data_IF_986313032814
#
_entry.id   IF_986313032814
#
_cell.length_a   1.000
_cell.length_b   1.000
_cell.length_c   1.000
_cell.angle_alpha   90.00
_cell.angle_beta   90.00
_cell.angle_gamma   90.00
#
_symmetry.space_group_name_H-M   'P 1'
#
loop_
_entity.id
_entity.type
_entity.pdbx_description
1 polymer ?
#
# COMPACT_ATOMS: atom_id res chain seq x y z
N UNK A 1 44.19 57.42 4.73
CA UNK A 1 42.82 57.39 4.31
C UNK A 1 43.29 57.48 2.64
N UNK A 2 42.22 57.14 2.01
CA UNK A 2 42.11 56.95 0.28
C UNK A 2 43.11 55.99 -0.14
N UNK A 3 42.93 55.33 -1.42
CA UNK A 3 42.09 54.77 -1.99
C UNK A 3 42.47 54.39 -3.35
N UNK A 4 41.76 53.20 -4.40
CA UNK A 4 41.81 52.70 -5.44
C UNK A 4 43.23 51.73 -5.89
N UNK A 5 42.37 50.72 -6.03
CA UNK A 5 42.49 49.59 -7.41
C UNK A 5 43.20 49.79 -8.38
N UNK A 6 43.73 48.65 -8.69
CA UNK A 6 43.10 48.07 -10.76
C UNK A 6 43.73 46.55 -10.46
N UNK A 7 43.15 45.80 -11.44
CA UNK A 7 43.43 43.87 -11.73
C UNK A 7 44.33 43.72 -12.67
N UNK A 8 43.99 42.44 -12.40
CA UNK A 8 44.56 41.68 -13.88
C UNK A 8 45.33 40.24 -12.97
N UNK A 9 45.76 39.39 -13.56
CA UNK A 9 44.61 38.12 -14.23
C UNK A 9 45.20 36.85 -13.91
N UNK A 10 44.26 35.90 -14.14
CA UNK A 10 44.68 34.58 -13.78
C UNK A 10 43.67 33.35 -14.41
N UNK A 11 44.20 32.51 -14.83
CA UNK A 11 43.84 32.01 -16.47
C UNK A 11 43.28 30.78 -15.98
N UNK A 12 42.60 30.32 -17.07
CA UNK A 12 42.37 28.71 -17.26
C UNK A 12 41.49 27.80 -16.18
N UNK A 13 40.45 27.02 -16.80
CA UNK A 13 40.24 26.06 -17.21
C UNK A 13 39.06 25.61 -17.73
N UNK A 14 38.82 24.76 -18.58
CA UNK A 14 37.89 23.89 -19.78
C UNK A 14 37.09 22.85 -19.07
N UNK A 15 37.03 21.96 -19.80
CA UNK A 15 34.85 22.04 -19.61
C UNK A 15 33.88 21.20 -19.03
N UNK A 16 32.73 21.15 -18.99
CA UNK A 16 31.43 20.23 -18.65
C UNK A 16 30.25 20.33 -18.67
N UNK A 17 30.24 19.12 -20.36
CA UNK A 17 29.00 19.33 -20.45
C UNK A 17 28.48 17.98 -19.94
N UNK A 18 27.63 18.42 -19.23
CA UNK A 18 26.49 17.20 -18.27
C UNK A 18 25.16 17.90 -18.26
N UNK A 19 24.16 17.72 -18.80
CA UNK A 19 23.43 16.56 -18.85
C UNK A 19 22.69 16.22 -17.79
N UNK A 20 21.32 16.89 -18.02
CA UNK A 20 20.11 16.63 -16.76
C UNK A 20 18.99 17.33 -16.97
N UNK A 21 18.43 16.58 -17.90
CA UNK A 21 16.66 16.47 -18.07
C UNK A 21 15.87 17.17 -17.07
N UNK A 22 15.14 18.65 -17.71
CA UNK A 22 14.20 18.70 -16.71
C UNK A 22 13.36 17.45 -16.66
N UNK A 23 13.69 16.71 -16.10
CA UNK A 23 12.74 15.67 -15.26
C UNK A 23 10.95 16.13 -14.79
N UNK A 24 10.16 16.32 -15.96
CA UNK A 24 9.10 16.54 -15.38
C UNK A 24 8.94 16.02 -14.18
N UNK A 25 8.29 16.58 -13.58
CA UNK A 25 7.83 15.70 -11.91
C UNK A 25 6.75 15.06 -12.42
N UNK A 26 6.90 14.05 -13.01
CA UNK A 26 5.47 13.66 -13.09
C UNK A 26 4.67 13.10 -11.59
N UNK A 27 3.62 14.12 -11.51
CA UNK A 27 2.92 13.76 -10.57
C UNK A 27 2.37 12.29 -11.20
N UNK A 28 2.46 11.71 -10.20
CA UNK A 28 1.94 9.99 -10.31
C UNK A 28 0.49 10.30 -9.69
N UNK A 29 -0.48 10.69 -11.12
CA UNK A 29 -1.50 11.04 -10.57
C UNK A 29 -2.35 9.29 -11.15
N UNK A 30 -2.19 8.93 -9.83
CA UNK A 30 -2.65 7.22 -9.58
C UNK A 30 -4.23 7.81 -8.63
N UNK A 31 -4.60 8.67 -8.41
CA UNK A 31 -5.69 8.82 -7.25
C UNK A 31 -7.18 9.55 -8.49
N UNK A 32 -6.71 10.06 -9.68
CA UNK A 32 -7.83 10.95 -10.13
C UNK A 32 -9.43 10.32 -10.49
N UNK A 33 -9.52 9.17 -10.73
CA UNK A 33 -10.48 8.48 -11.61
C UNK A 33 -11.55 7.47 -10.45
N UNK A 34 -11.23 7.59 -9.31
CA UNK A 34 -12.57 6.65 -8.61
C UNK A 34 -13.98 7.02 -8.16
N UNK A 35 -14.29 6.61 -9.34
CA UNK A 35 -15.82 6.73 -9.92
C UNK A 35 -16.29 7.49 -8.64
N UNK A 36 -17.85 8.39 -8.79
CA UNK A 36 -19.05 9.14 -7.84
C UNK A 36 -20.00 7.97 -7.29
N UNK A 37 -19.60 6.93 -7.75
CA UNK A 37 -21.23 6.15 -7.63
C UNK A 37 -20.63 5.08 -6.27
N UNK A 38 -19.75 4.91 -5.74
CA UNK A 38 -19.55 3.94 -4.45
C UNK A 38 -19.66 5.06 -3.27
N UNK A 39 -20.92 4.04 -2.05
CA UNK A 39 -21.05 4.64 -0.54
C UNK A 39 -19.75 4.98 -0.08
N UNK A 40 -19.95 5.93 0.08
CA UNK A 40 -18.63 6.71 1.76
C UNK A 40 -18.35 5.29 2.19
N UNK A 41 -18.92 4.65 2.91
CA UNK A 41 -18.69 3.68 3.92
C UNK A 41 -17.56 2.34 3.02
N UNK A 42 -18.10 2.26 1.95
CA UNK A 42 -17.49 1.04 0.75
C UNK A 42 -16.37 1.93 0.25
N UNK A 43 -16.12 2.75 0.04
CA UNK A 43 -14.22 3.67 -0.57
C UNK A 43 -13.66 2.86 0.18
N UNK A 44 -13.47 3.39 1.24
CA UNK A 44 -12.24 2.36 1.94
C UNK A 44 -12.37 0.54 1.40
N UNK A 45 -13.29 0.07 1.59
CA UNK A 45 -13.12 -1.16 1.28
C UNK A 45 -12.83 -1.69 0.14
N UNK A 46 -13.12 -1.29 -0.84
CA UNK A 46 -13.39 -0.83 -2.75
C UNK A 46 -11.61 -1.23 -2.51
N UNK A 47 -10.78 0.50 -1.92
CA UNK A 47 -9.43 0.33 -1.78
C UNK A 47 -9.03 -0.56 -1.55
N UNK A 48 -8.72 -1.32 -0.33
CA UNK A 48 -8.39 -2.62 0.01
C UNK A 48 -8.73 -4.09 -0.75
N UNK A 49 -10.19 -3.64 -1.16
CA UNK A 49 -9.59 -4.93 -2.27
C UNK A 49 -9.04 -5.09 -3.32
N UNK A 50 -9.18 -3.77 -4.20
CA UNK A 50 -8.07 -3.94 -5.06
C UNK A 50 -6.74 -3.95 -4.62
N UNK A 51 -6.28 -3.04 -3.39
CA UNK A 51 -5.00 -3.87 -2.79
C UNK A 51 -4.71 -5.05 -2.92
N UNK A 52 -5.67 -5.39 -2.20
CA UNK A 52 -5.24 -7.05 -1.68
C UNK A 52 -5.30 -7.68 -3.29
N UNK A 53 -6.05 -7.61 -4.63
CA UNK A 53 -6.09 -8.53 -5.74
C UNK A 53 -4.69 -8.50 -6.02
N UNK A 54 -4.20 -6.85 -5.99
CA UNK A 54 -3.17 -5.96 -6.94
C UNK A 54 -1.44 -6.81 -6.41
N UNK A 55 -1.60 -6.84 -5.04
CA UNK A 55 -0.89 -7.22 -4.18
C UNK A 55 -0.60 -8.97 -4.08
N UNK A 56 -1.80 -9.77 -4.20
CA UNK A 56 -2.00 -10.90 -4.71
C UNK A 56 -1.00 -11.32 -5.94
N UNK A 57 -1.90 -10.90 -6.87
CA UNK A 57 -1.02 -11.08 -8.43
C UNK A 57 0.53 -10.53 -8.52
N UNK A 58 0.87 -9.27 -7.59
CA UNK A 58 2.70 -9.12 -7.85
C UNK A 58 3.24 -10.35 -6.68
N UNK A 59 2.72 -10.85 -6.21
CA UNK A 59 3.50 -12.11 -5.47
C UNK A 59 3.36 -12.90 -5.86
N UNK A 60 2.49 -13.75 -6.11
CA UNK A 60 2.22 -15.05 -6.88
C UNK A 60 1.27 -15.94 -5.54
N UNK A 61 0.37 -14.93 -4.81
CA UNK A 61 -0.01 -15.90 -3.65
C UNK A 61 -1.33 -15.54 -3.86
N UNK A 62 -2.21 -16.69 -3.76
CA UNK A 62 -3.74 -16.87 -3.37
C UNK A 62 -4.51 -16.61 -2.39
N UNK A 63 -5.63 -16.08 -2.73
CA UNK A 63 -6.55 -16.31 -1.37
C UNK A 63 -6.86 -17.37 -1.00
N UNK A 64 -7.41 -17.63 0.13
CA UNK A 64 -8.46 -18.71 1.27
C UNK A 64 -9.42 -18.98 0.34
N UNK A 65 -9.45 -20.58 0.07
CA UNK A 65 -10.43 -21.38 -0.40
C UNK A 65 -12.28 -20.57 -0.44
N UNK A 66 -12.34 -20.38 1.56
CA UNK A 66 -13.24 -20.01 1.60
C UNK A 66 -13.06 -18.00 1.28
N UNK A 67 -13.94 -17.39 0.63
CA UNK A 67 -13.99 -16.29 0.25
C UNK A 67 -14.62 -15.44 1.41
N UNK A 68 -14.97 -15.56 2.20
CA UNK A 68 -16.16 -14.93 3.78
C UNK A 68 -14.64 -14.66 4.61
N UNK A 69 -13.50 -15.51 5.03
CA UNK A 69 -12.47 -15.23 5.26
C UNK A 69 -11.93 -13.76 5.05
N UNK A 70 -11.37 -13.93 3.64
CA UNK A 70 -10.97 -12.98 2.63
C UNK A 70 -11.50 -11.30 2.98
N UNK A 71 -13.16 -11.87 2.69
CA UNK A 71 -13.67 -10.79 3.15
C UNK A 71 -13.96 -9.91 4.53
N UNK A 72 -13.86 -10.85 5.66
CA UNK A 72 -13.73 -10.45 6.58
C UNK A 72 -12.53 -9.81 6.62
N UNK A 73 -11.01 -10.18 6.76
CA UNK A 73 -9.85 -9.31 6.93
C UNK A 73 -9.80 -8.23 5.83
N UNK A 74 -10.36 -8.39 4.74
CA UNK A 74 -10.37 -6.64 3.75
C UNK A 74 -11.02 -5.58 4.78
N UNK A 75 -12.23 -6.08 4.92
CA UNK A 75 -13.34 -5.19 6.20
C UNK A 75 -12.30 -5.38 6.96
N UNK A 76 -11.96 -5.56 7.80
CA UNK A 76 -11.08 -5.53 9.05
C UNK A 76 -9.72 -3.85 8.73
N UNK A 77 -9.39 -4.78 7.54
CA UNK A 77 -7.98 -3.50 6.93
C UNK A 77 -8.35 -2.01 6.90
N UNK A 78 -9.63 -2.36 6.24
CA UNK A 78 -10.42 -0.89 5.81
C UNK A 78 -10.92 -0.14 7.34
N UNK A 79 -11.35 -0.49 8.14
CA UNK A 79 -11.61 -0.20 9.44
C UNK A 79 -10.53 0.40 10.23
N UNK A 80 -9.39 -0.04 9.87
CA UNK A 80 -8.55 0.14 10.78
C UNK A 80 -7.69 1.23 9.90
N UNK A 81 -7.99 1.30 8.48
CA UNK A 81 -7.53 2.04 7.82
C UNK A 81 -8.01 3.43 7.91
N UNK A 82 -9.78 3.83 8.35
CA UNK A 82 -10.42 4.48 8.31
C UNK A 82 -10.05 5.15 9.88
N UNK A 83 -9.85 4.21 10.96
CA UNK A 83 -9.62 4.89 12.36
C UNK A 83 -8.39 5.14 12.38
N UNK A 84 -7.43 4.60 12.12
CA UNK A 84 -5.87 5.02 12.06
C UNK A 84 -5.22 5.33 11.23
N UNK A 85 -5.36 5.69 10.01
CA UNK A 85 -5.02 5.74 8.99
C UNK A 85 -4.06 4.82 8.14
N UNK A 86 -4.36 3.38 8.64
CA UNK A 86 -3.28 3.06 8.21
C UNK A 86 -3.88 1.67 8.62
N UNK A 87 -3.41 0.37 7.64
CA UNK A 87 -4.60 -0.58 7.33
C UNK A 87 -3.73 -1.48 8.23
N UNK A 88 -3.68 -1.68 9.52
CA UNK A 88 -3.33 -2.19 10.65
C UNK A 88 -3.45 -3.86 10.41
N UNK A 89 -3.37 -5.20 10.60
CA UNK A 89 -3.61 -6.66 10.34
C UNK A 89 -4.56 -6.81 11.51
N UNK A 90 -6.26 -7.08 11.39
CA UNK A 90 -6.99 -7.37 11.95
C UNK A 90 -6.36 -8.54 12.75
N UNK A 91 -5.96 -9.40 12.75
CA UNK A 91 -5.62 -10.74 12.97
C UNK A 91 -5.12 -10.58 14.36
N UNK A 92 -4.57 -9.64 14.76
CA UNK A 92 -3.81 -9.38 15.92
C UNK A 92 -4.19 -8.77 17.11
N UNK A 93 -4.43 -8.71 18.03
CA UNK A 93 -4.29 -8.18 19.17
C UNK A 93 -3.11 -6.84 20.07
N UNK A 94 -3.57 -6.33 19.69
CA UNK A 94 -2.29 -4.59 20.01
C UNK A 94 -2.66 -3.88 21.29
N UNK A 95 -2.21 -3.57 22.57
CA UNK A 95 -2.44 -3.06 23.64
C UNK A 95 -2.55 -1.36 23.12
N UNK A 96 -1.53 -0.87 21.93
CA UNK A 96 -1.85 0.69 21.64
C UNK A 96 -1.50 0.66 20.28
N UNK A 97 -3.04 0.47 19.74
CA UNK A 97 -2.99 0.55 18.08
C UNK A 97 -2.67 1.78 17.42
N UNK A 98 -2.56 2.53 18.04
CA UNK A 98 -2.21 3.79 17.25
C UNK A 98 -0.48 3.60 16.92
N UNK A 99 0.23 3.45 18.08
CA UNK A 99 1.60 3.56 18.29
C UNK A 99 1.85 2.33 16.90
N UNK A 100 1.49 1.29 16.99
CA UNK A 100 1.83 -0.20 16.38
C UNK A 100 1.32 0.63 14.83
N UNK A 101 0.80 1.43 14.23
CA UNK A 101 0.28 1.62 12.73
C UNK A 101 1.30 3.28 12.66
N UNK A 102 2.04 3.69 13.71
CA UNK A 102 3.02 4.66 13.44
C UNK A 102 4.12 3.92 12.77
N UNK A 103 4.50 3.01 13.89
CA UNK A 103 5.75 2.70 13.60
C UNK A 103 5.70 1.36 12.41
N UNK A 104 4.51 0.52 11.89
CA UNK A 104 4.20 0.10 10.34
C UNK A 104 4.86 -1.03 10.78
N UNK A 105 5.36 -1.62 11.48
CA UNK A 105 5.47 -3.59 11.37
C UNK A 105 4.52 -4.01 10.80
N UNK A 106 3.14 -3.96 11.59
CA UNK A 106 2.29 -4.72 11.30
C UNK A 106 0.87 -3.96 10.29
N UNK A 107 1.40 -3.03 9.60
CA UNK A 107 0.99 -1.90 8.63
C UNK A 107 0.95 -3.36 7.52
N UNK A 108 -0.15 -3.71 6.80
CA UNK A 108 -0.61 -4.38 5.74
C UNK A 108 -0.10 -3.52 4.70
N UNK A 109 0.99 -4.67 3.75
CA UNK A 109 1.55 -5.47 3.98
C UNK A 109 2.60 -5.96 5.10
N UNK A 110 2.20 -6.56 5.92
CA UNK A 110 3.58 -6.72 7.36
C UNK A 110 4.95 -6.89 6.98
N UNK A 111 5.46 -6.92 7.96
CA UNK A 111 7.38 -7.64 7.49
C UNK A 111 6.93 -8.80 7.49
N UNK A 112 6.49 -9.69 8.08
CA UNK A 112 6.73 -11.26 7.77
C UNK A 112 6.16 -11.45 6.35
N UNK A 113 4.89 -10.83 5.92
CA UNK A 113 4.46 -10.77 4.83
C UNK A 113 5.62 -10.33 3.72
N UNK A 114 6.23 -9.41 3.68
CA UNK A 114 7.20 -8.56 2.38
C UNK A 114 8.23 -9.49 2.57
N UNK A 115 8.96 -10.06 3.65
CA UNK A 115 10.33 -10.59 3.75
C UNK A 115 10.12 -12.65 3.41
N UNK A 116 9.15 -13.11 3.78
CA UNK A 116 8.46 -14.51 4.03
C UNK A 116 7.46 -15.16 3.06
N UNK A 117 6.58 -14.08 2.65
CA UNK A 117 5.52 -14.40 2.68
C UNK A 117 4.29 -15.26 3.41
N UNK A 118 4.66 -14.76 4.30
CA UNK A 118 4.16 -15.60 5.66
C UNK A 118 2.82 -14.61 6.27
N UNK A 119 1.56 -14.91 5.79
CA UNK A 119 0.41 -13.98 6.22
C UNK A 119 -0.92 -14.75 7.04
N UNK A 120 -0.35 -14.51 8.24
CA UNK A 120 -1.50 -14.85 9.41
C UNK A 120 -2.78 -15.15 9.74
N UNK A 121 -3.27 -13.84 8.54
CA UNK A 121 -4.22 -13.32 8.19
C UNK A 121 -4.86 -14.25 7.65
N UNK A 122 -4.05 -15.11 6.45
CA UNK A 122 -4.84 -15.81 5.77
C UNK A 122 -5.31 -15.39 4.26
N UNK A 123 -4.82 -14.06 4.22
CA UNK A 123 -5.07 -13.19 3.38
C UNK A 123 -4.75 -13.63 1.96
N UNK A 124 -3.26 -14.46 2.26
CA UNK A 124 -2.20 -14.02 1.03
C UNK A 124 -1.63 -15.43 1.19
N UNK A 125 -2.22 -16.17 0.33
CA UNK A 125 -1.59 -17.76 0.93
C UNK A 125 -0.36 -18.25 -0.05
N UNK A 126 0.53 -19.17 -0.04
CA UNK A 126 1.05 -19.86 -1.22
C UNK A 126 0.35 -20.93 -1.31
N UNK A 127 0.61 -21.16 -2.68
CA UNK A 127 0.18 -22.24 -3.23
C UNK A 127 0.68 -23.67 -2.28
N UNK A 128 1.52 -23.73 -1.76
CA UNK A 128 1.46 -25.32 -0.70
C UNK A 128 0.75 -25.49 0.43
N UNK A 129 0.16 -23.81 0.43
CA UNK A 129 -1.02 -24.23 1.71
C UNK A 129 -1.87 -25.03 1.30
N UNK A 130 -2.67 -25.68 2.23
CA UNK A 130 -4.03 -26.82 2.09
C UNK A 130 -4.80 -25.52 1.90
N UNK A 131 -4.95 -24.54 2.62
CA UNK A 131 -6.09 -23.27 2.09
C UNK A 131 -6.26 -22.40 1.00
N UNK A 132 -5.15 -22.90 0.27
CA UNK A 132 -5.00 -22.05 -0.70
C UNK A 132 -5.84 -22.16 -2.18
N UNK A 133 -7.18 -21.65 -2.19
CA UNK A 133 -7.59 -21.76 -3.17
C UNK A 133 -7.68 -20.92 -4.32
N UNK A 134 -7.89 -21.35 -6.05
CA UNK A 134 -7.80 -21.00 -7.19
C UNK A 134 -7.38 -19.62 -7.30
N UNK A 135 -8.44 -18.92 -6.33
CA UNK A 135 -8.47 -17.38 -7.01
C UNK A 135 -7.47 -16.26 -6.46
N UNK A 136 -7.82 -15.06 -6.93
CA UNK A 136 -7.15 -13.89 -6.81
C UNK A 136 -7.65 -12.98 -7.09
N UNK A 137 -9.18 -13.30 -7.31
CA UNK A 137 -9.90 -11.71 -7.85
C UNK A 137 -11.46 -12.13 -6.05
N UNK A 138 -11.69 -10.97 -5.98
CA UNK A 138 -13.07 -10.86 -5.12
C UNK A 138 -13.88 -9.60 -5.45
N UNK A 139 -15.26 -9.81 -5.65
CA UNK A 139 -15.89 -8.99 -6.18
C UNK A 139 -16.11 -8.03 -4.93
N UNK A 140 -16.73 -6.64 -5.13
CA UNK A 140 -17.49 -5.67 -4.15
C UNK A 140 -18.98 -5.90 -3.53
N UNK A 141 -19.28 -6.81 -4.05
CA UNK A 141 -20.54 -7.75 -3.97
C UNK A 141 -20.39 -8.28 -2.80
N UNK A 142 -19.25 -9.43 -3.38
CA UNK A 142 -19.12 -10.62 -2.40
C UNK A 142 -18.47 -10.51 -1.40
N UNK A 143 -17.54 -9.04 -1.25
CA UNK A 143 -16.60 -8.81 -0.12
C UNK A 143 -18.22 -7.86 0.93
N UNK A 144 -19.45 -7.45 0.50
CA UNK A 144 -20.33 -6.69 1.05
C UNK A 144 -21.23 -8.30 1.66
N UNK A 145 -21.85 -8.46 0.81
CA UNK A 145 -22.58 -10.36 1.03
C UNK A 145 -21.99 -10.95 2.11
N UNK A 146 -20.52 -11.18 2.48
CA UNK A 146 -20.18 -11.90 3.29
C UNK A 146 -20.11 -10.99 4.65
N UNK A 147 -20.00 -10.07 4.35
CA UNK A 147 -19.80 -9.12 6.02
C UNK A 147 -21.10 -8.42 6.05
N UNK A 148 -22.38 -8.60 5.45
CA UNK A 148 -23.78 -8.05 6.03
C UNK A 148 -24.21 -9.60 7.06
N UNK A 149 -23.94 -8.08 8.36
CA UNK A 149 -24.61 -9.29 9.40
C UNK A 149 -23.68 -9.47 10.57
N UNK A 150 -22.38 -8.71 10.39
CA UNK A 150 -21.08 -8.76 11.29
C UNK A 150 -20.88 -7.09 11.65
#
# INVERSE_FOLDING_TARGET
MAAACSTTASALRRPGAFGGSRASRRQLRVCANIATEVPAELRSLEVMRKFSEQYAQRTGTKFCMDLSVTAVVIKGLAEHKDELGAPLCPCRHYDDKAAEAEQGYWNCPCVPMRERKECHCMLFLTEDNDFAGDGQKITLDECVEFTKGM
#
